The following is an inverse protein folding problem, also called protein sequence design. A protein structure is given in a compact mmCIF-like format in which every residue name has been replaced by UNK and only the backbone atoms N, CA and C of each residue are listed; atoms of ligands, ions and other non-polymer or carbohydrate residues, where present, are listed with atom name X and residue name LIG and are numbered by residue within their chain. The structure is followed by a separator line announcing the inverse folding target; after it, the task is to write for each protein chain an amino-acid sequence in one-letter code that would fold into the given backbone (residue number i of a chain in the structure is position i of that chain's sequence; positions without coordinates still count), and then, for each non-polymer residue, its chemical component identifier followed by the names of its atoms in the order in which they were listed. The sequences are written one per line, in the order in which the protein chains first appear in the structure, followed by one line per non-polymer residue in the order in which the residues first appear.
data_IF_165236648652
#
_entry.id   IF_165236648652
#
_cell.length_a   1.000
_cell.length_b   1.000
_cell.length_c   1.000
_cell.angle_alpha   90.00
_cell.angle_beta   90.00
_cell.angle_gamma   90.00
#
_symmetry.space_group_name_H-M   'P 1'
#
loop_
_entity.id
_entity.type
_entity.pdbx_description
1 polymer ?
#
# COMPACT_ATOMS: atom_id res chain seq x y z
N UNK A 1 15.57 -25.43 6.29
CA UNK A 1 14.67 -24.47 5.87
C UNK A 1 15.32 -23.19 5.39
N UNK A 2 14.86 -22.22 4.27
CA UNK A 2 14.86 -21.13 4.31
C UNK A 2 14.38 -19.96 5.16
N UNK A 3 15.22 -19.35 5.70
CA UNK A 3 14.54 -18.10 6.38
C UNK A 3 14.89 -16.76 5.77
N UNK A 4 13.49 -16.25 6.24
CA UNK A 4 13.47 -14.60 5.55
C UNK A 4 13.88 -13.66 6.70
N UNK A 5 14.77 -12.92 6.32
CA UNK A 5 14.51 -11.67 7.74
C UNK A 5 14.12 -10.52 6.79
N UNK A 6 12.64 -9.97 8.27
CA UNK A 6 12.12 -8.74 7.16
C UNK A 6 12.50 -7.70 8.81
N UNK A 7 12.51 -6.61 8.40
CA UNK A 7 12.15 -5.26 8.90
C UNK A 7 11.04 -4.54 9.12
N UNK A 8 10.59 -4.51 9.89
CA UNK A 8 8.95 -3.94 10.48
C UNK A 8 8.81 -3.00 11.13
N UNK A 9 8.41 -1.26 11.64
CA UNK A 9 7.78 -1.02 12.61
C UNK A 9 6.70 -1.54 13.36
N UNK A 10 6.47 -1.07 14.61
CA UNK A 10 5.43 -1.66 14.98
C UNK A 10 5.31 -1.01 16.80
N UNK A 11 3.88 -0.85 17.30
CA UNK A 11 4.19 -0.08 18.15
C UNK A 11 4.75 -0.80 19.45
N UNK A 12 5.96 0.13 20.41
CA UNK A 12 6.73 -0.14 21.13
C UNK A 12 6.22 -1.07 22.03
N UNK A 13 4.82 -1.19 23.11
CA UNK A 13 3.86 -1.74 23.86
C UNK A 13 4.10 -3.10 23.55
N UNK A 14 3.67 -3.16 21.80
CA UNK A 14 3.49 -4.75 21.36
C UNK A 14 4.56 -5.24 21.47
N UNK A 15 5.51 -4.82 21.63
CA UNK A 15 7.26 -5.55 21.21
C UNK A 15 7.49 -5.73 22.75
N UNK A 16 7.66 -5.10 23.68
CA UNK A 16 7.82 -5.56 25.26
C UNK A 16 6.74 -6.33 25.57
N UNK A 17 4.63 -6.68 25.06
CA UNK A 17 4.61 -8.04 25.02
C UNK A 17 5.06 -9.04 24.17
N UNK A 18 5.65 -8.86 23.02
CA UNK A 18 6.31 -9.87 22.20
C UNK A 18 6.98 -10.73 23.34
N UNK A 19 8.33 -9.70 23.50
CA UNK A 19 9.36 -9.93 24.75
C UNK A 19 9.32 -10.66 25.63
N UNK A 20 8.46 -10.76 26.73
CA UNK A 20 7.60 -11.25 27.40
C UNK A 20 7.01 -12.52 27.42
N UNK A 21 6.00 -12.53 26.22
CA UNK A 21 5.79 -14.07 25.65
C UNK A 21 6.59 -15.20 25.33
N UNK A 22 8.14 -14.25 24.77
CA UNK A 22 9.27 -15.40 24.16
C UNK A 22 9.89 -15.58 25.58
N UNK A 23 9.97 -14.75 26.48
CA UNK A 23 10.65 -15.23 27.66
C UNK A 23 10.09 -16.42 28.21
N UNK A 24 8.67 -16.49 28.26
CA UNK A 24 8.24 -17.01 29.32
C UNK A 24 7.60 -18.45 28.21
N UNK A 25 8.03 -18.64 27.34
CA UNK A 25 8.03 -19.95 26.28
C UNK A 25 9.36 -20.12 25.90
N UNK A 26 10.30 -19.34 26.54
CA UNK A 26 11.74 -19.89 26.38
C UNK A 26 12.12 -19.99 24.92
N UNK A 27 11.82 -19.47 24.20
CA UNK A 27 12.10 -18.40 22.58
C UNK A 27 12.25 -17.14 22.19
N UNK A 28 12.35 -16.96 20.89
CA UNK A 28 13.21 -16.36 20.31
C UNK A 28 11.48 -15.55 20.15
N UNK A 29 11.85 -13.80 20.30
CA UNK A 29 10.61 -12.89 19.18
C UNK A 29 10.46 -13.69 18.00
N UNK A 30 11.21 -13.60 17.20
CA UNK A 30 10.73 -13.69 15.70
C UNK A 30 10.15 -14.84 15.68
N UNK A 31 10.05 -16.49 16.47
CA UNK A 31 9.25 -16.84 17.57
C UNK A 31 7.82 -17.32 16.88
N UNK A 32 7.73 -16.28 18.08
CA UNK A 32 6.46 -15.84 18.78
C UNK A 32 6.01 -15.02 17.63
N UNK A 33 6.40 -14.03 16.99
CA UNK A 33 5.74 -13.45 15.84
C UNK A 33 5.53 -14.40 14.39
N UNK A 34 6.13 -15.44 14.50
CA UNK A 34 5.96 -16.55 13.36
C UNK A 34 5.05 -17.27 13.63
N UNK A 35 4.62 -17.34 15.06
CA UNK A 35 3.51 -18.47 15.18
C UNK A 35 1.87 -17.21 15.13
N UNK A 36 2.13 -16.47 15.89
CA UNK A 36 1.08 -15.60 15.44
C UNK A 36 0.55 -15.59 13.88
N UNK A 37 1.32 -15.35 13.09
CA UNK A 37 1.60 -15.41 11.90
C UNK A 37 0.62 -16.50 11.33
N UNK A 38 1.00 -17.60 12.14
CA UNK A 38 0.64 -19.04 11.00
C UNK A 38 -0.62 -19.14 12.36
N UNK A 39 -1.19 -19.06 13.11
CA UNK A 39 -2.39 -19.01 13.94
C UNK A 39 -3.59 -18.11 13.12
N UNK A 40 -3.02 -17.11 12.91
CA UNK A 40 -3.63 -15.56 11.94
C UNK A 40 -4.13 -16.54 10.89
N UNK A 41 -3.37 -17.43 10.38
CA UNK A 41 -3.60 -17.83 8.56
C UNK A 41 -4.75 -19.24 9.07
N UNK A 42 -3.73 -20.18 9.77
CA UNK A 42 -5.03 -21.17 10.80
C UNK A 42 -5.94 -21.06 10.81
N UNK A 43 -6.47 -20.01 11.35
CA UNK A 43 -8.38 -19.65 11.99
C UNK A 43 -8.71 -19.17 10.61
N UNK A 44 -8.14 -18.98 9.50
CA UNK A 44 -8.76 -18.88 8.03
C UNK A 44 -9.37 -16.92 8.69
N UNK A 45 -10.03 -16.78 7.30
CA UNK A 45 -10.65 -15.32 6.87
C UNK A 45 -11.72 -15.16 7.75
N UNK A 46 -12.11 -15.21 8.93
CA UNK A 46 -13.55 -14.75 9.79
C UNK A 46 -13.06 -13.29 9.68
N UNK A 47 -12.33 -12.62 9.09
CA UNK A 47 -11.78 -11.66 9.17
C UNK A 47 -12.31 -10.65 7.87
N UNK A 48 -12.97 -11.32 7.43
CA UNK A 48 -13.79 -11.13 5.60
C UNK A 48 -14.74 -10.28 5.68
N UNK A 49 -14.82 -9.74 7.09
CA UNK A 49 -15.95 -9.08 8.10
C UNK A 49 -15.11 -7.55 7.57
N UNK A 50 -14.29 -7.37 7.49
CA UNK A 50 -13.00 -6.07 7.89
C UNK A 50 -12.37 -6.03 6.45
N UNK A 51 -12.80 -5.55 5.71
CA UNK A 51 -12.15 -5.63 4.62
C UNK A 51 -11.01 -4.97 4.78
N UNK A 52 -9.68 -5.08 4.52
CA UNK A 52 -8.98 -4.22 4.40
C UNK A 52 -9.04 -2.99 4.07
N UNK A 53 -8.88 -1.74 4.17
CA UNK A 53 -8.88 -0.49 3.57
C UNK A 53 -8.02 -0.22 3.18
N UNK A 54 -7.29 -1.17 2.08
CA UNK A 54 -6.58 -0.80 0.73
C UNK A 54 -7.90 -1.19 -0.29
N UNK A 55 -8.67 0.42 -0.08
CA UNK A 55 -9.91 0.44 -1.83
C UNK A 55 -8.28 0.27 -2.60
N UNK A 56 -8.50 -1.09 -3.14
CA UNK A 56 -8.28 -1.41 -4.55
C UNK A 56 -8.91 -0.13 -5.11
N UNK A 57 -8.53 0.59 -6.29
CA UNK A 57 -9.27 1.64 -6.58
C UNK A 57 -9.91 0.97 -7.82
N UNK A 58 -11.35 0.84 -7.74
CA UNK A 58 -12.05 0.22 -8.43
C UNK A 58 -11.59 0.23 -10.05
N UNK A 59 -11.00 -0.99 -10.61
CA UNK A 59 -10.77 -0.64 -11.68
C UNK A 59 -11.20 0.27 -13.08
N UNK A 60 -10.33 1.14 -13.36
CA UNK A 60 -11.13 2.23 -13.77
C UNK A 60 -11.57 1.77 -15.35
N UNK A 61 -12.73 2.17 -15.74
CA UNK A 61 -13.10 1.82 -16.84
C UNK A 61 -11.74 1.36 -18.11
N UNK A 62 -11.44 -0.15 -18.75
CA UNK A 62 -10.36 -0.36 -19.43
C UNK A 62 -8.97 -0.62 -18.34
N UNK A 63 -8.91 -1.17 -17.43
CA UNK A 63 -8.18 -2.05 -17.03
C UNK A 63 -8.13 -2.77 -17.60
N UNK A 64 -7.19 -3.35 -18.35
CA UNK A 64 -6.54 -4.61 -18.87
C UNK A 64 -6.81 -4.69 -20.22
N UNK A 65 -7.31 -3.48 -20.82
CA UNK A 65 -6.91 -2.91 -22.43
C UNK A 65 -5.84 -2.45 -22.61
N UNK A 66 -5.34 -2.87 -24.19
CA UNK A 66 -4.30 -2.51 -24.60
C UNK A 66 -4.48 -0.73 -24.98
N UNK A 67 -3.51 0.18 -24.86
CA UNK A 67 -3.55 1.62 -24.45
C UNK A 67 -4.36 1.84 -26.16
N UNK A 68 -3.86 1.61 -27.19
CA UNK A 68 -5.25 2.03 -27.78
C UNK A 68 -6.61 1.89 -27.91
N UNK A 69 -7.26 0.64 -27.53
CA UNK A 69 -8.75 0.25 -27.51
C UNK A 69 -8.79 0.95 -25.80
N UNK A 70 -8.01 1.52 -24.59
CA UNK A 70 -8.43 2.15 -24.12
C UNK A 70 -8.63 3.93 -24.61
N UNK A 71 -7.74 4.49 -25.46
CA UNK A 71 -7.92 5.41 -26.38
C UNK A 71 -9.54 5.71 -26.90
N UNK A 72 -9.58 4.24 -27.31
CA UNK A 72 -10.83 4.15 -28.34
C UNK A 72 -12.19 4.62 -27.60
N UNK A 73 -12.21 3.78 -26.23
CA UNK A 73 -13.55 3.68 -25.94
C UNK A 73 -13.52 5.04 -24.77
N UNK A 74 -12.71 5.70 -24.59
CA UNK A 74 -12.56 7.11 -23.98
C UNK A 74 -13.15 8.10 -25.54
N UNK A 75 -12.40 7.73 -26.23
CA UNK A 75 -13.26 8.80 -27.24
C UNK A 75 -14.64 8.23 -27.88
N UNK A 76 -14.99 7.18 -28.03
CA UNK A 76 -16.58 7.17 -28.06
C UNK A 76 -17.48 7.35 -27.00
N UNK A 77 -16.80 7.38 -25.42
CA UNK A 77 -17.66 7.77 -23.93
C UNK A 77 -17.79 9.41 -24.41
N UNK A 78 -16.67 10.29 -25.03
CA UNK A 78 -16.32 11.76 -24.97
C UNK A 78 -17.47 12.16 -26.54
N UNK A 79 -17.34 11.45 -27.34
CA UNK A 79 -18.50 11.50 -28.41
C UNK A 79 -19.88 11.55 -27.98
N UNK A 80 -20.02 10.76 -26.82
CA UNK A 80 -21.48 10.67 -26.30
C UNK A 80 -22.04 12.04 -25.88
N UNK A 81 -21.12 13.27 -25.18
CA UNK A 81 -21.32 14.25 -24.82
C UNK A 81 -21.59 15.15 -25.53
N UNK A 82 -22.07 16.35 -24.96
CA UNK A 82 -21.87 17.36 -25.96
C UNK A 82 -20.28 18.19 -25.69
N UNK A 83 -20.31 19.21 -26.43
CA UNK A 83 -18.98 19.75 -26.11
C UNK A 83 -18.91 20.80 -25.03
N UNK A 84 -19.37 20.75 -24.28
CA UNK A 84 -19.65 21.38 -23.17
C UNK A 84 -19.39 20.53 -21.49
N UNK A 85 -20.76 20.02 -21.98
CA UNK A 85 -19.98 18.38 -20.94
C UNK A 85 -18.86 17.64 -21.29
N UNK A 86 -18.39 17.40 -22.06
CA UNK A 86 -16.86 16.94 -22.22
C UNK A 86 -15.78 18.31 -21.84
N UNK A 87 -15.70 19.37 -21.30
CA UNK A 87 -15.63 20.31 -21.08
C UNK A 87 -15.60 20.16 -19.81
N UNK A 88 -16.65 20.29 -18.82
CA UNK A 88 -17.30 20.46 -17.23
C UNK A 88 -16.61 18.75 -16.96
N UNK A 89 -16.85 17.66 -17.52
CA UNK A 89 -15.95 16.48 -17.38
C UNK A 89 -14.12 16.78 -17.02
N UNK A 90 -13.63 17.35 -18.07
CA UNK A 90 -12.38 17.21 -17.95
C UNK A 90 -11.57 18.09 -16.97
N UNK A 91 -12.35 19.40 -16.49
CA UNK A 91 -12.14 19.94 -15.42
C UNK A 91 -12.22 19.59 -13.84
N UNK A 92 -13.80 18.73 -14.09
CA UNK A 92 -13.85 17.93 -12.64
C UNK A 92 -13.02 16.72 -12.77
N UNK A 93 -12.29 16.19 -13.69
CA UNK A 93 -11.67 15.24 -13.44
C UNK A 93 -9.73 15.70 -13.10
N UNK A 94 -9.76 17.20 -13.46
CA UNK A 94 -8.44 17.83 -13.29
C UNK A 94 -8.51 18.13 -12.15
N UNK A 95 -9.60 18.59 -11.07
CA UNK A 95 -9.92 18.70 -9.98
C UNK A 95 -9.59 17.91 -8.64
N UNK A 96 -10.02 16.67 -9.08
CA UNK A 96 -10.09 15.63 -8.80
C UNK A 96 -8.60 14.99 -8.67
N UNK A 97 -7.93 14.99 -9.68
CA UNK A 97 -6.59 14.40 -10.19
C UNK A 97 -5.23 15.81 -8.63
N UNK A 98 -5.85 16.75 -8.73
CA UNK A 98 -5.15 17.80 -8.01
C UNK A 98 -5.40 17.38 -6.79
N UNK A 99 -6.48 17.12 -6.59
CA UNK A 99 -6.49 16.58 -4.91
C UNK A 99 -5.46 15.55 -4.77
N UNK A 100 -5.82 14.48 -5.35
CA UNK A 100 -4.82 12.95 -5.31
C UNK A 100 -3.57 13.55 -5.30
N UNK A 101 -2.88 14.35 -6.33
CA UNK A 101 -1.19 15.12 -5.88
C UNK A 101 -1.26 15.36 -4.43
N UNK A 102 -1.96 16.25 -3.96
CA UNK A 102 -1.43 16.64 -2.88
C UNK A 102 -1.68 15.33 -1.30
N UNK A 103 -2.20 14.32 -1.56
CA UNK A 103 -2.38 13.92 -0.93
C UNK A 103 -1.15 12.37 -1.25
N UNK A 104 -1.18 11.47 -2.74
CA UNK A 104 -0.18 11.28 -2.77
C UNK A 104 1.32 11.95 -2.33
N UNK A 105 1.25 12.91 -2.40
CA UNK A 105 2.65 13.60 -1.91
C UNK A 105 2.57 13.49 -0.58
N UNK A 106 2.23 12.90 0.41
CA UNK A 106 1.96 12.24 1.84
C UNK A 106 2.26 10.91 2.01
N UNK A 107 2.43 9.81 0.88
CA UNK A 107 2.20 8.44 1.39
C UNK A 107 2.83 8.28 -0.32
N UNK A 108 4.32 8.35 0.22
CA UNK A 108 5.24 7.62 -0.94
C UNK A 108 5.66 5.94 -0.38
N UNK A 109 5.35 4.56 -0.65
CA UNK A 109 5.93 3.78 -0.56
C UNK A 109 7.36 3.44 -1.02
N UNK A 110 8.05 2.95 -0.69
CA UNK A 110 9.61 3.30 -0.98
C UNK A 110 9.68 1.72 -0.35
N UNK A 111 10.37 0.73 -1.38
CA UNK A 111 10.69 -0.08 -1.85
C UNK A 111 12.41 -0.64 -1.50
N UNK A 112 13.14 -0.90 -1.25
CA UNK A 112 14.52 -1.42 -0.87
C UNK A 112 14.80 -2.68 -1.29
N UNK A 113 16.07 -2.96 -2.27
CA UNK A 113 15.97 -4.09 -2.68
C UNK A 113 16.96 -4.92 -1.53
N UNK A 114 17.97 -4.45 -0.67
CA UNK A 114 18.51 -4.77 0.25
C UNK A 114 18.61 -3.86 1.48
N UNK A 115 19.22 -4.40 2.38
CA UNK A 115 19.06 -3.49 3.93
C UNK A 115 19.93 -2.45 3.83
N UNK A 116 21.25 -2.12 3.47
CA UNK A 116 21.92 -1.36 3.51
C UNK A 116 21.74 -0.39 1.95
N UNK A 117 20.66 -0.21 1.43
CA UNK A 117 20.05 0.43 0.72
C UNK A 117 19.19 1.74 1.75
N UNK A 118 18.24 0.81 2.24
CA UNK A 118 17.50 1.50 3.27
C UNK A 118 18.54 2.29 4.28
N UNK A 119 19.55 1.82 5.03
CA UNK A 119 20.27 2.82 5.66
C UNK A 119 21.51 3.80 5.34
N UNK A 120 21.97 3.58 3.74
CA UNK A 120 21.90 4.80 2.70
C UNK A 120 20.89 5.54 2.47
N UNK A 121 19.81 5.21 2.23
CA UNK A 121 18.88 5.90 2.63
C UNK A 121 18.38 7.05 3.31
N UNK A 122 18.22 6.40 4.42
CA UNK A 122 17.80 6.82 6.16
C UNK A 122 18.69 7.84 6.32
N UNK A 123 20.45 7.55 5.93
CA UNK A 123 21.45 8.42 6.71
C UNK A 123 21.35 9.87 5.64
N UNK A 124 20.81 9.83 4.41
CA UNK A 124 20.29 10.56 3.60
C UNK A 124 19.39 11.69 3.62
N UNK A 125 18.38 11.14 4.18
CA UNK A 125 17.59 11.60 4.72
C UNK A 125 17.64 12.45 6.23
N UNK A 126 18.20 11.84 6.88
CA UNK A 126 18.88 12.59 8.08
C UNK A 126 19.61 13.52 8.07
N UNK A 127 20.01 14.02 6.60
CA UNK A 127 20.80 15.19 6.54
C UNK A 127 20.31 16.54 5.38
N UNK A 128 19.33 15.14 4.76
CA UNK A 128 18.25 16.70 4.74
C UNK A 128 16.86 16.65 4.81
N UNK A 129 16.69 17.52 5.41
CA UNK A 129 14.98 17.74 6.29
C UNK A 129 14.13 18.49 5.00
N UNK A 130 12.98 17.88 4.93
CA UNK A 130 12.30 18.77 3.78
C UNK A 130 12.21 20.20 3.59
#
# INVERSE_FOLDING_TARGET
MALSRISITIPRDLVAEADLLARELDRSRSWVVAEAVRRYLERGPDHRKTEPTVREVAPQPGYGLGPDEYRRAQLEADLRLTAEERVREAESTAALSELGRRESARQRLLVFETYEDYLAWQRWADIAPP
#
